data_IF_899892146513
#
_entry.id   IF_899892146513
#
_cell.length_a   1.000
_cell.length_b   1.000
_cell.length_c   1.000
_cell.angle_alpha   90.00
_cell.angle_beta   90.00
_cell.angle_gamma   90.00
#
_symmetry.space_group_name_H-M   'P 1'
#
loop_
_entity.id
_entity.type
_entity.pdbx_description
1 polymer ?
#
# COMPACT_ATOMS: atom_id res chain seq x y z
N UNK A 1 -13.33 -43.18 60.07
CA UNK A 1 -14.39 -42.34 59.59
C UNK A 1 -15.45 -41.27 60.29
N UNK A 2 -14.98 -40.18 60.15
CA UNK A 2 -15.92 -38.99 60.82
C UNK A 2 -17.22 -38.87 60.75
N UNK A 3 -18.01 -39.37 61.85
CA UNK A 3 -19.23 -39.09 61.87
C UNK A 3 -19.95 -38.25 61.60
N UNK A 4 -20.72 -37.88 61.05
CA UNK A 4 -21.60 -36.50 60.61
C UNK A 4 -22.31 -36.25 61.97
N UNK A 5 -22.56 -34.89 62.30
CA UNK A 5 -22.89 -34.32 63.12
C UNK A 5 -24.24 -34.49 63.38
N UNK A 6 -25.06 -35.36 63.79
CA UNK A 6 -26.47 -35.69 63.64
C UNK A 6 -27.45 -34.29 64.14
N UNK A 7 -27.83 -33.89 63.37
CA UNK A 7 -28.97 -32.65 63.88
C UNK A 7 -30.29 -33.44 64.29
N UNK A 8 -30.70 -33.08 65.79
CA UNK A 8 -31.59 -33.75 65.93
C UNK A 8 -32.61 -32.55 66.10
N UNK A 9 -33.85 -32.92 65.93
CA UNK A 9 -35.13 -32.39 65.07
C UNK A 9 -36.23 -31.19 66.36
N UNK A 10 -36.02 -30.35 65.59
CA UNK A 10 -37.39 -29.47 66.13
C UNK A 10 -37.76 -30.02 66.86
N UNK A 11 -37.55 -28.95 68.44
CA UNK A 11 -38.66 -28.61 69.53
C UNK A 11 -39.71 -27.62 68.88
N UNK A 12 -40.95 -28.06 68.45
CA UNK A 12 -41.76 -27.60 67.95
C UNK A 12 -42.28 -26.24 68.17
N UNK A 13 -41.41 -25.38 69.11
CA UNK A 13 -41.90 -24.24 69.07
C UNK A 13 -40.68 -23.16 69.81
N UNK A 14 -39.38 -23.66 69.65
CA UNK A 14 -38.64 -22.83 69.78
C UNK A 14 -37.56 -22.53 68.68
N UNK A 15 -37.51 -21.62 68.25
CA UNK A 15 -36.46 -21.38 67.14
C UNK A 15 -35.37 -21.71 67.20
N UNK A 16 -34.84 -22.98 67.70
CA UNK A 16 -33.72 -23.29 68.51
C UNK A 16 -32.88 -24.85 67.79
N UNK A 17 -31.50 -24.47 67.30
CA UNK A 17 -31.05 -25.63 66.73
C UNK A 17 -30.28 -26.15 67.71
N UNK A 18 -30.54 -27.76 67.83
CA UNK A 18 -29.24 -28.10 68.66
C UNK A 18 -28.44 -29.29 67.76
N UNK A 19 -27.06 -28.99 67.59
CA UNK A 19 -25.92 -29.33 66.84
C UNK A 19 -25.25 -30.48 67.91
N UNK A 20 -25.37 -31.52 67.98
CA UNK A 20 -24.80 -32.60 68.71
C UNK A 20 -23.47 -33.41 68.08
N UNK A 21 -22.10 -33.30 68.84
CA UNK A 21 -20.75 -33.87 67.97
C UNK A 21 -20.22 -34.43 68.93
N UNK A 22 -19.98 -35.40 68.71
CA UNK A 22 -19.12 -36.34 69.46
C UNK A 22 -17.80 -35.99 69.46
N UNK A 23 -17.22 -35.69 70.72
CA UNK A 23 -15.73 -35.60 70.86
C UNK A 23 -14.65 -36.66 70.69
N UNK A 24 -13.95 -36.69 70.04
CA UNK A 24 -12.62 -37.49 69.23
C UNK A 24 -11.98 -37.97 70.79
N UNK A 25 -12.40 -39.18 71.47
CA UNK A 25 -11.55 -40.06 72.14
C UNK A 25 -11.78 -40.10 73.83
N UNK A 26 -13.51 -39.25 73.58
CA UNK A 26 -14.21 -39.29 75.22
C UNK A 26 -15.11 -39.60 74.99
N UNK A 27 -16.28 -40.23 75.95
CA UNK A 27 -17.47 -40.49 75.58
C UNK A 27 -18.49 -39.38 76.24
N UNK A 28 -18.18 -38.43 75.60
CA UNK A 28 -18.66 -37.08 75.49
C UNK A 28 -19.15 -36.45 74.34
N UNK A 29 -20.70 -35.84 74.62
CA UNK A 29 -21.55 -35.45 73.34
C UNK A 29 -21.72 -33.58 74.08
N UNK A 30 -21.14 -33.03 72.51
CA UNK A 30 -21.16 -31.54 72.69
C UNK A 30 -22.60 -31.35 72.10
N UNK A 31 -23.13 -30.55 73.07
CA UNK A 31 -24.59 -29.84 72.47
C UNK A 31 -24.33 -28.27 72.16
N UNK A 32 -24.67 -28.05 70.84
CA UNK A 32 -24.39 -26.77 70.42
C UNK A 32 -25.53 -26.27 70.17
N UNK A 33 -26.15 -25.08 71.15
CA UNK A 33 -27.57 -24.37 71.00
C UNK A 33 -27.15 -23.35 69.77
N UNK A 34 -28.19 -22.99 68.58
CA UNK A 34 -28.06 -22.25 67.78
C UNK A 34 -29.61 -21.89 67.43
N UNK A 35 -29.72 -20.48 67.70
CA UNK A 35 -30.51 -19.99 67.40
C UNK A 35 -31.18 -18.96 66.22
N UNK A 36 -32.59 -19.87 65.19
CA UNK A 36 -32.76 -19.93 64.28
C UNK A 36 -32.94 -18.61 63.12
N UNK A 37 -33.36 -17.55 64.26
CA UNK A 37 -33.08 -15.67 64.15
C UNK A 37 -31.29 -15.55 63.75
N UNK A 38 -30.36 -16.03 64.64
CA UNK A 38 -29.22 -16.09 63.92
C UNK A 38 -28.64 -16.57 62.60
N UNK A 39 -29.13 -17.56 62.28
CA UNK A 39 -28.75 -18.05 61.45
C UNK A 39 -29.67 -17.89 60.08
N UNK A 40 -30.68 -17.81 60.36
CA UNK A 40 -31.51 -16.46 59.23
C UNK A 40 -30.98 -15.14 58.73
N UNK A 41 -30.33 -14.52 59.60
CA UNK A 41 -29.50 -13.34 59.26
C UNK A 41 -28.08 -13.24 58.79
N UNK A 42 -27.52 -14.56 59.02
CA UNK A 42 -26.15 -15.10 58.46
C UNK A 42 -26.38 -15.56 57.06
N UNK A 43 -27.59 -16.10 56.58
CA UNK A 43 -27.86 -16.72 55.29
C UNK A 43 -28.37 -15.14 54.55
N UNK A 44 -29.14 -14.27 55.45
CA UNK A 44 -29.59 -12.94 54.35
C UNK A 44 -28.43 -12.15 53.97
N UNK A 45 -27.06 -12.30 54.92
CA UNK A 45 -25.79 -11.39 54.88
C UNK A 45 -25.32 -12.22 53.73
N UNK A 46 -25.14 -13.80 53.58
CA UNK A 46 -24.19 -14.43 52.28
C UNK A 46 -25.09 -14.19 51.22
N UNK A 47 -26.35 -14.48 51.64
CA UNK A 47 -27.02 -14.29 50.49
C UNK A 47 -27.03 -12.73 49.28
N UNK A 48 -27.01 -11.77 50.43
CA UNK A 48 -27.44 -9.97 50.04
C UNK A 48 -25.30 -9.69 49.34
N UNK A 49 -24.66 -10.08 50.00
CA UNK A 49 -23.03 -10.03 50.05
C UNK A 49 -22.86 -11.04 48.26
N UNK A 50 -23.57 -11.95 48.22
CA UNK A 50 -23.49 -12.49 46.51
C UNK A 50 -23.94 -11.83 45.83
N UNK A 51 -24.90 -11.38 46.11
CA UNK A 51 -25.75 -10.58 45.09
C UNK A 51 -24.93 -9.08 44.66
N UNK A 52 -24.61 -8.70 45.85
CA UNK A 52 -23.64 -7.32 45.51
C UNK A 52 -22.51 -7.23 44.56
N UNK A 53 -21.57 -8.91 44.97
CA UNK A 53 -20.27 -9.22 43.56
C UNK A 53 -20.81 -9.30 42.24
N UNK A 54 -22.10 -10.07 42.38
CA UNK A 54 -22.73 -10.64 40.90
C UNK A 54 -23.01 -9.32 40.31
N UNK A 55 -23.65 -8.17 40.92
CA UNK A 55 -24.20 -7.03 40.17
C UNK A 55 -22.62 -6.37 39.96
N UNK A 56 -21.53 -5.60 41.40
CA UNK A 56 -20.29 -5.53 40.71
C UNK A 56 -19.50 -5.98 39.28
N UNK A 57 -19.45 -7.38 39.09
CA UNK A 57 -19.17 -8.07 38.18
C UNK A 57 -19.71 -7.62 36.87
N UNK A 58 -21.00 -7.67 36.83
CA UNK A 58 -21.93 -7.61 35.46
C UNK A 58 -21.77 -5.95 35.38
N UNK A 59 -21.30 -5.30 36.42
CA UNK A 59 -21.42 -3.88 36.13
C UNK A 59 -19.64 -3.53 35.37
N UNK A 60 -19.29 -4.00 36.11
CA UNK A 60 -17.47 -4.24 35.38
C UNK A 60 -17.10 -4.73 34.19
N UNK A 61 -18.14 -5.81 33.29
CA UNK A 61 -18.41 -5.88 32.27
C UNK A 61 -18.70 -5.78 31.63
N UNK A 62 -19.76 -5.20 32.22
CA UNK A 62 -20.57 -4.07 31.09
C UNK A 62 -19.42 -2.84 31.02
N UNK A 63 -19.14 -2.36 31.56
CA UNK A 63 -18.22 -0.85 31.20
C UNK A 63 -17.02 -1.45 30.56
N UNK A 64 -16.27 -2.65 30.76
CA UNK A 64 -15.28 -3.27 29.53
C UNK A 64 -15.94 -3.80 28.30
N UNK A 65 -17.20 -4.21 28.34
CA UNK A 65 -17.69 -3.83 27.02
C UNK A 65 -18.25 -2.87 26.25
N UNK A 66 -18.53 -1.84 27.02
CA UNK A 66 -18.85 -0.10 26.43
C UNK A 66 -17.43 0.24 25.90
N UNK A 67 -16.75 0.15 26.63
CA UNK A 67 -14.99 0.36 26.57
C UNK A 67 -14.44 -0.09 25.32
N UNK A 68 -14.51 -1.37 25.07
CA UNK A 68 -13.96 -2.40 24.08
C UNK A 68 -14.46 -1.73 22.25
N UNK A 69 -16.39 -1.72 22.65
CA UNK A 69 -17.00 -1.57 21.54
C UNK A 69 -16.44 0.02 21.17
N UNK A 70 -16.56 0.69 21.98
CA UNK A 70 -16.27 2.65 21.93
C UNK A 70 -14.55 2.82 21.03
N UNK A 71 -13.61 1.69 21.53
CA UNK A 71 -12.22 1.47 21.28
C UNK A 71 -12.23 1.14 19.62
N UNK A 72 -13.18 -0.08 19.40
CA UNK A 72 -13.13 -0.93 18.13
C UNK A 72 -13.51 0.38 17.55
N UNK A 73 -15.67 1.32 17.56
CA UNK A 73 -15.94 2.04 16.51
C UNK A 73 -14.78 3.48 16.58
N UNK A 74 -13.87 3.81 17.21
CA UNK A 74 -13.00 4.96 16.79
C UNK A 74 -11.90 4.27 15.93
N UNK A 75 -11.52 3.07 15.88
CA UNK A 75 -10.29 2.13 15.31
C UNK A 75 -10.93 2.52 13.87
N UNK A 76 -12.55 1.66 13.59
CA UNK A 76 -12.78 1.50 12.63
C UNK A 76 -13.39 3.03 11.44
N UNK A 77 -13.68 4.08 12.44
CA UNK A 77 -13.63 5.40 11.88
C UNK A 77 -12.45 6.07 11.83
N UNK A 78 -11.34 5.48 11.76
CA UNK A 78 -9.72 6.09 11.76
C UNK A 78 -9.68 5.26 10.51
N UNK A 79 -9.90 4.13 10.28
CA UNK A 79 -9.69 3.24 9.07
C UNK A 79 -10.43 3.94 7.77
N UNK A 80 -11.66 3.80 7.83
CA UNK A 80 -12.52 4.35 7.16
C UNK A 80 -12.63 6.05 6.58
N UNK A 81 -11.54 6.89 7.46
CA UNK A 81 -11.32 8.71 7.21
C UNK A 81 -10.17 8.16 6.71
N UNK A 82 -9.16 7.06 6.37
CA UNK A 82 -7.95 6.83 5.61
C UNK A 82 -8.24 6.94 4.13
N UNK A 83 -9.36 5.84 3.93
CA UNK A 83 -9.71 5.36 3.36
C UNK A 83 -10.43 6.05 2.41
N UNK A 84 -11.30 6.95 2.68
CA UNK A 84 -11.86 8.21 2.06
C UNK A 84 -11.42 9.24 1.61
N UNK A 85 -10.14 9.49 2.15
CA UNK A 85 -9.21 10.67 1.80
C UNK A 85 -8.62 10.32 0.47
N UNK A 86 -7.77 8.78 0.76
CA UNK A 86 -7.15 8.20 0.09
C UNK A 86 -7.90 7.96 -1.63
N UNK A 87 -9.28 7.58 -1.42
CA UNK A 87 -9.88 7.46 -2.43
C UNK A 87 -10.53 8.74 -3.50
N UNK A 88 -11.05 9.60 -2.71
CA UNK A 88 -10.77 11.41 -3.09
C UNK A 88 -9.83 11.98 -3.16
N UNK A 89 -8.64 11.53 -3.07
CA UNK A 89 -7.29 11.74 -3.21
C UNK A 89 -6.95 11.76 -4.76
N UNK A 90 -7.02 10.01 -4.67
CA UNK A 90 -7.31 9.78 -6.11
C UNK A 90 -7.91 10.13 -7.49
N UNK A 91 -9.16 10.52 -7.06
CA UNK A 91 -10.20 10.64 -7.54
C UNK A 91 -9.72 12.00 -9.11
N UNK A 92 -9.54 12.97 -7.79
CA UNK A 92 -9.21 14.05 -8.41
C UNK A 92 -7.66 14.10 -9.01
N UNK A 93 -6.80 13.04 -8.81
CA UNK A 93 -5.48 13.27 -9.50
C UNK A 93 -5.28 12.20 -10.69
N UNK A 94 -4.70 13.02 -11.46
CA UNK A 94 -4.06 12.22 -12.86
C UNK A 94 -2.81 11.28 -12.82
N UNK A 95 -3.12 10.38 -11.66
CA UNK A 95 -1.89 9.87 -11.07
C UNK A 95 -2.92 8.48 -10.42
N UNK A 96 -2.55 7.18 -10.93
CA UNK A 96 -3.50 6.15 -10.10
C UNK A 96 -2.33 5.89 -9.14
N UNK A 97 -2.84 5.43 -7.81
CA UNK A 97 -1.82 4.74 -6.53
C UNK A 97 -1.75 3.38 -6.74
N UNK A 98 -1.11 2.68 -6.20
CA UNK A 98 -0.88 0.88 -6.66
C UNK A 98 -0.86 0.62 -4.85
N UNK A 99 -1.02 -0.74 -4.71
CA UNK A 99 -0.24 -1.20 -3.39
C UNK A 99 -0.12 -2.89 -3.96
N UNK A 100 1.37 -3.28 -3.97
CA UNK A 100 1.50 -4.88 -3.89
C UNK A 100 1.85 -5.01 -2.74
N UNK A 101 1.32 -6.17 -1.92
CA UNK A 101 1.54 -7.02 -0.78
C UNK A 101 2.66 -7.92 -1.21
N UNK A 102 3.65 -7.55 -0.75
CA UNK A 102 4.97 -8.85 -0.95
C UNK A 102 4.54 -10.21 -0.58
N UNK A 103 3.41 -10.53 0.77
CA UNK A 103 2.96 -11.77 1.06
C UNK A 103 2.34 -12.49 0.69
N UNK A 104 0.96 -12.02 -0.18
CA UNK A 104 -0.29 -12.35 -0.60
C UNK A 104 0.58 -12.34 -2.37
N UNK A 105 1.39 -11.54 -2.47
CA UNK A 105 1.82 -11.76 -4.05
C UNK A 105 0.70 -10.85 -4.77
N UNK A 106 -0.03 -9.67 -4.28
CA UNK A 106 -1.56 -9.42 -4.83
C UNK A 106 -1.30 -7.75 -5.20
N UNK A 107 -1.36 -6.89 -6.49
CA UNK A 107 -1.63 -6.01 -6.62
C UNK A 107 -2.87 -5.18 -6.52
N UNK A 108 -2.92 -3.99 -6.17
CA UNK A 108 -4.01 -3.88 -6.00
C UNK A 108 -3.77 -2.06 -6.44
N UNK A 109 -4.59 -1.30 -7.30
CA UNK A 109 -5.24 -0.13 -7.84
C UNK A 109 -5.81 0.45 -7.56
N UNK A 110 -5.23 2.28 -7.09
CA UNK A 110 -7.01 2.99 -6.99
C UNK A 110 -8.08 2.83 -8.02
N UNK A 111 -9.11 3.00 -7.49
CA UNK A 111 -10.41 3.28 -8.58
C UNK A 111 -10.01 3.98 -9.88
N UNK A 112 -9.56 5.01 -10.19
CA UNK A 112 -9.32 5.89 -11.38
C UNK A 112 -8.53 5.02 -11.78
N UNK A 113 -7.67 4.04 -12.13
CA UNK A 113 -7.16 3.38 -13.00
C UNK A 113 -8.08 2.85 -14.51
N UNK A 114 -9.75 2.78 -13.66
CA UNK A 114 -10.56 2.19 -14.98
C UNK A 114 -10.20 3.29 -16.06
N UNK A 115 -10.38 4.53 -15.20
CA UNK A 115 -10.84 6.15 -16.07
C UNK A 115 -9.54 6.55 -16.46
N UNK A 116 -8.79 6.09 -16.37
CA UNK A 116 -7.59 6.57 -16.79
C UNK A 116 -6.97 5.76 -17.64
N UNK A 117 -6.79 4.55 -17.67
CA UNK A 117 -6.10 3.31 -18.40
C UNK A 117 -7.50 2.17 -18.74
N UNK A 118 -8.74 2.07 -18.48
CA UNK A 118 -9.53 1.39 -19.19
C UNK A 118 -9.50 -0.09 -18.17
N UNK A 119 -8.29 0.03 -17.16
CA UNK A 119 -8.24 -1.26 -16.53
C UNK A 119 -9.83 -1.48 -15.19
N UNK A 120 -10.80 -2.46 -15.82
CA UNK A 120 -11.71 -3.49 -14.98
C UNK A 120 -10.81 -3.19 -13.80
N UNK A 121 -11.82 -2.73 -12.77
CA UNK A 121 -11.65 -2.93 -11.59
C UNK A 121 -12.04 -4.61 -10.88
N UNK A 122 -11.10 -5.27 -11.27
CA UNK A 122 -11.43 -6.38 -10.91
C UNK A 122 -10.67 -7.29 -9.43
N UNK A 123 -10.64 -6.20 -8.69
CA UNK A 123 -9.96 -6.90 -7.22
C UNK A 123 -8.32 -7.23 -7.39
N UNK A 124 -7.80 -7.92 -6.21
CA UNK A 124 -5.88 -7.69 -6.73
C UNK A 124 -5.76 -8.50 -7.42
N UNK A 125 -4.94 -8.18 -8.47
CA UNK A 125 -4.14 -9.21 -9.42
C UNK A 125 -2.93 -9.52 -9.02
N UNK A 126 -2.72 -10.61 -9.75
CA UNK A 126 -1.56 -11.38 -9.24
C UNK A 126 -0.65 -11.62 -10.08
N UNK A 127 -0.03 -10.11 -10.50
CA UNK A 127 1.48 -10.00 -11.08
C UNK A 127 2.57 -11.50 -11.71
N UNK A 128 2.63 -12.49 -10.62
CA UNK A 128 3.39 -12.94 -10.67
C UNK A 128 3.37 -15.00 -11.41
N UNK A 129 1.93 -14.81 -11.11
CA UNK A 129 1.17 -16.06 -11.68
C UNK A 129 1.93 -16.46 -13.40
N UNK A 130 1.89 -17.12 -13.67
CA UNK A 130 2.65 -18.32 -14.92
C UNK A 130 1.38 -17.56 -16.10
N UNK A 131 0.66 -17.08 -15.78
CA UNK A 131 -0.80 -16.66 -16.77
C UNK A 131 -0.85 -15.29 -16.92
N UNK A 132 -0.21 -13.98 -16.10
CA UNK A 132 -0.41 -12.72 -15.70
C UNK A 132 -0.28 -12.01 -17.27
N UNK A 133 -1.51 -12.23 -17.89
CA UNK A 133 -1.35 -11.31 -18.94
C UNK A 133 -0.62 -9.93 -18.59
N UNK A 134 0.64 -9.39 -19.43
CA UNK A 134 0.94 -8.09 -19.82
C UNK A 134 0.89 -7.63 -20.92
N UNK A 135 -0.47 -8.10 -21.49
CA UNK A 135 -1.15 -7.28 -22.33
C UNK A 135 -1.43 -5.49 -22.30
N UNK A 136 -1.41 -4.94 -21.70
CA UNK A 136 -1.67 -3.77 -21.21
C UNK A 136 0.02 -3.15 -20.84
N UNK A 137 0.90 -3.87 -21.13
CA UNK A 137 2.11 -3.00 -21.65
C UNK A 137 2.96 -3.17 -23.18
N UNK A 138 3.29 -3.16 -23.27
CA UNK A 138 3.91 -2.46 -24.79
C UNK A 138 4.74 -3.86 -24.90
N UNK A 139 5.03 -4.69 -25.65
CA UNK A 139 5.72 -5.93 -25.94
C UNK A 139 7.37 -5.73 -25.75
N UNK A 140 7.86 -4.50 -26.12
CA UNK A 140 9.16 -4.14 -25.91
C UNK A 140 9.82 -3.45 -24.53
N UNK A 141 8.97 -3.28 -24.02
CA UNK A 141 9.20 -3.46 -22.30
C UNK A 141 8.50 -3.83 -21.55
N UNK A 142 7.89 -5.14 -21.35
CA UNK A 142 7.22 -6.40 -20.51
C UNK A 142 8.78 -7.23 -20.15
N UNK A 143 10.10 -7.13 -20.72
CA UNK A 143 11.09 -7.61 -20.00
C UNK A 143 11.66 -6.57 -19.41
N UNK A 144 11.29 -5.35 -19.22
CA UNK A 144 11.73 -4.39 -18.33
C UNK A 144 11.19 -4.43 -17.08
N UNK A 145 9.59 -4.34 -17.06
CA UNK A 145 8.40 -4.92 -16.23
C UNK A 145 9.10 -6.04 -15.23
N UNK A 146 9.34 -7.39 -16.28
CA UNK A 146 9.44 -8.63 -15.45
C UNK A 146 10.60 -8.18 -14.42
N UNK A 147 11.81 -7.89 -14.99
CA UNK A 147 13.05 -7.62 -14.52
C UNK A 147 12.93 -6.42 -12.93
N UNK A 148 12.24 -5.63 -13.42
CA UNK A 148 11.75 -4.84 -12.34
C UNK A 148 11.15 -5.74 -10.79
N UNK A 149 10.44 -6.09 -11.50
CA UNK A 149 9.69 -6.99 -10.50
C UNK A 149 10.20 -8.37 -9.30
N UNK A 150 10.60 -8.38 -10.66
CA UNK A 150 12.31 -9.28 -9.82
C UNK A 150 13.16 -8.82 -8.98
N UNK A 151 13.00 -7.44 -9.00
CA UNK A 151 13.97 -6.63 -7.91
C UNK A 151 13.58 -6.28 -6.57
N UNK A 152 12.04 -5.77 -6.90
CA UNK A 152 11.74 -5.85 -5.47
C UNK A 152 11.78 -6.64 -4.47
N UNK A 153 12.40 -5.92 -3.80
CA UNK A 153 12.64 -6.45 -2.22
C UNK A 153 13.99 -7.57 -1.78
N UNK A 154 14.61 -7.95 -3.17
CA UNK A 154 16.09 -8.01 -2.51
C UNK A 154 16.75 -7.14 -2.86
N UNK A 155 17.09 -6.21 -3.68
CA UNK A 155 18.55 -5.57 -3.87
C UNK A 155 17.46 -3.84 -3.76
N UNK A 156 16.78 -3.43 -3.84
CA UNK A 156 16.06 -2.07 -4.27
C UNK A 156 14.42 -2.07 -3.24
N UNK A 157 14.98 -0.74 -2.20
CA UNK A 157 13.88 -0.15 -1.33
C UNK A 157 12.85 0.84 -2.26
N UNK A 158 13.14 1.41 -3.58
CA UNK A 158 12.98 2.15 -4.12
C UNK A 158 12.69 2.09 -5.83
N UNK A 159 11.82 2.84 -6.67
CA UNK A 159 11.67 2.75 -7.55
C UNK A 159 11.21 4.64 -7.76
N UNK A 160 12.68 5.32 -8.44
CA UNK A 160 12.28 6.58 -8.51
C UNK A 160 11.59 6.76 -10.07
N UNK A 161 12.36 6.42 -11.29
CA UNK A 161 11.54 6.77 -12.75
C UNK A 161 11.48 5.73 -13.36
N UNK A 162 10.89 4.54 -13.53
CA UNK A 162 10.39 4.15 -14.12
C UNK A 162 9.43 3.68 -15.87
N UNK A 163 9.74 4.27 -16.59
CA UNK A 163 9.13 4.40 -17.57
C UNK A 163 8.85 3.73 -18.15
N UNK A 164 7.62 3.18 -19.02
CA UNK A 164 7.35 2.38 -20.05
C UNK A 164 5.97 2.63 -20.52
N UNK A 165 5.78 1.40 -21.95
CA UNK A 165 4.11 2.27 -22.58
C UNK A 165 3.24 1.20 -22.19
N UNK A 166 2.23 1.78 -21.37
CA UNK A 166 0.89 1.36 -20.93
C UNK A 166 -0.04 1.88 -21.91
N UNK A 167 -1.14 0.65 -22.07
CA UNK A 167 -1.94 1.29 -23.31
C UNK A 167 -3.78 1.55 -22.36
N UNK A 168 -3.67 2.53 -23.14
CA UNK A 168 -4.92 3.06 -22.24
C UNK A 168 -6.34 2.35 -22.57
N UNK A 169 -7.69 3.32 -22.59
CA UNK A 169 -8.83 2.55 -22.93
C UNK A 169 -9.03 2.77 -24.25
N UNK A 170 -8.38 3.19 -25.11
CA UNK A 170 -8.50 2.76 -26.49
C UNK A 170 -7.98 2.43 -27.32
N UNK A 171 -7.05 1.35 -26.34
CA UNK A 171 -5.83 0.71 -26.78
C UNK A 171 -4.13 1.59 -27.25
N UNK A 172 -4.26 2.33 -27.06
CA UNK A 172 -3.31 3.22 -27.40
C UNK A 172 -2.18 2.99 -26.48
N UNK A 173 -1.17 3.05 -26.70
CA UNK A 173 0.35 3.09 -25.90
C UNK A 173 0.12 4.21 -25.27
N UNK A 174 0.44 4.88 -24.34
CA UNK A 174 0.94 5.97 -23.68
C UNK A 174 1.98 5.48 -22.76
N UNK A 175 2.90 6.53 -22.52
CA UNK A 175 4.02 6.76 -21.25
C UNK A 175 3.67 6.81 -20.08
N UNK A 176 4.00 5.84 -19.56
CA UNK A 176 3.71 5.99 -17.85
C UNK A 176 5.04 5.94 -17.10
N UNK A 177 4.86 6.44 -15.88
CA UNK A 177 6.05 6.79 -14.98
C UNK A 177 5.34 6.48 -13.49
N UNK A 178 6.40 5.22 -13.48
CA UNK A 178 5.74 4.55 -12.10
C UNK A 178 6.80 4.55 -11.13
N UNK A 179 6.64 5.30 -9.88
CA UNK A 179 7.43 5.31 -8.66
C UNK A 179 6.77 4.61 -7.23
N UNK A 180 7.89 4.33 -6.61
CA UNK A 180 7.28 3.30 -5.28
C UNK A 180 8.10 3.42 -4.64
N UNK A 181 7.83 3.00 -3.21
CA UNK A 181 8.30 2.28 -2.34
C UNK A 181 8.21 1.08 -1.06
N UNK A 182 9.31 0.54 -1.14
CA UNK A 182 8.87 -0.78 -0.66
C UNK A 182 9.00 -0.70 1.26
N UNK A 183 7.97 -1.04 2.06
CA UNK A 183 7.39 -0.43 3.00
C UNK A 183 8.27 -2.30 4.10
N UNK A 184 8.97 -1.89 4.67
CA UNK A 184 9.27 -3.28 5.23
C UNK A 184 8.38 -3.06 6.76
N UNK A 185 8.63 -4.54 7.37
CA UNK A 185 7.93 -4.87 8.58
C UNK A 185 8.88 -4.84 9.57
N UNK A 186 9.09 -4.89 10.82
CA UNK A 186 9.54 -4.66 12.65
C UNK A 186 10.97 -4.96 11.99
N UNK A 187 10.87 -6.72 11.41
CA UNK A 187 12.26 -7.47 11.29
C UNK A 187 12.92 -7.50 9.71
N UNK A 188 12.51 -5.89 9.17
CA UNK A 188 13.04 -6.00 8.04
C UNK A 188 12.46 -6.70 6.97
N UNK A 189 11.43 -7.37 6.92
CA UNK A 189 11.05 -8.32 6.13
C UNK A 189 10.46 -7.23 4.92
N UNK A 190 10.11 -7.40 3.23
CA UNK A 190 9.19 -6.81 2.68
C UNK A 190 7.68 -7.26 2.97
N UNK A 191 7.00 -6.32 3.41
CA UNK A 191 5.58 -6.27 3.74
C UNK A 191 4.74 -5.80 2.55
N UNK A 192 4.83 -4.51 2.06
CA UNK A 192 3.99 -3.84 1.05
C UNK A 192 5.26 -3.17 0.17
N UNK A 193 4.39 -2.83 -1.11
CA UNK A 193 5.61 -2.26 -2.31
C UNK A 193 4.53 -0.82 -2.56
N UNK A 194 4.59 -0.04 -1.75
CA UNK A 194 3.29 1.11 -2.36
C UNK A 194 3.83 2.14 -3.68
N UNK A 195 2.99 2.79 -4.49
CA UNK A 195 3.68 3.53 -5.52
C UNK A 195 2.22 4.14 -6.01
N UNK A 196 2.83 4.86 -7.18
CA UNK A 196 2.15 5.87 -8.42
C UNK A 196 2.57 5.48 -9.70
N UNK A 197 1.41 5.63 -10.26
CA UNK A 197 1.36 5.68 -11.69
C UNK A 197 0.95 7.14 -12.41
N UNK A 198 1.78 7.82 -12.84
CA UNK A 198 1.49 8.95 -13.59
C UNK A 198 1.31 8.86 -15.29
N UNK A 199 0.37 9.75 -15.71
CA UNK A 199 0.72 9.93 -17.25
C UNK A 199 1.67 10.60 -17.69
N UNK A 200 2.95 10.53 -18.28
CA UNK A 200 3.69 11.34 -18.58
C UNK A 200 3.72 11.56 -19.98
N UNK A 201 2.74 11.48 -21.11
CA UNK A 201 3.00 11.48 -22.59
C UNK A 201 3.21 12.61 -23.12
N UNK A 202 2.81 14.08 -22.23
CA UNK A 202 2.75 14.92 -22.73
C UNK A 202 4.26 15.73 -22.29
N UNK A 203 4.71 15.09 -21.60
CA UNK A 203 6.14 15.27 -20.93
C UNK A 203 7.21 15.15 -21.97
N UNK A 204 7.09 13.67 -21.84
CA UNK A 204 7.71 12.95 -23.05
C UNK A 204 7.88 13.61 -24.75
N UNK A 205 6.53 13.99 -25.00
CA UNK A 205 6.58 14.52 -26.36
C UNK A 205 7.04 16.25 -26.33
N UNK A 206 6.84 16.71 -25.39
CA UNK A 206 7.74 17.98 -25.08
C UNK A 206 9.20 18.24 -25.09
N UNK A 207 9.62 16.48 -24.30
CA UNK A 207 10.94 16.51 -24.63
C UNK A 207 11.90 15.98 -25.80
N UNK A 208 10.97 14.91 -26.13
CA UNK A 208 11.27 14.83 -27.48
C UNK A 208 10.92 15.86 -28.91
N UNK A 209 10.01 17.03 -28.53
CA UNK A 209 10.26 18.62 -29.35
C UNK A 209 11.28 19.37 -28.84
N UNK A 210 11.30 19.33 -28.03
CA UNK A 210 12.73 20.12 -27.82
C UNK A 210 13.83 19.31 -27.58
N UNK A 211 14.32 18.15 -27.83
CA UNK A 211 15.54 17.42 -28.43
C UNK A 211 15.14 17.98 -30.15
N UNK A 212 14.27 17.78 -30.66
CA UNK A 212 14.61 17.89 -32.32
C UNK A 212 15.10 19.31 -32.43
N UNK A 213 14.20 20.35 -31.73
CA UNK A 213 14.61 21.20 -32.33
C UNK A 213 15.81 21.89 -31.49
N UNK A 214 16.67 21.53 -31.09
CA UNK A 214 18.00 21.70 -30.25
C UNK A 214 19.27 20.67 -31.62
N UNK A 215 18.40 19.91 -31.83
CA UNK A 215 19.30 18.99 -32.81
C UNK A 215 19.00 19.85 -34.11
N UNK A 216 18.59 21.05 -34.54
CA UNK A 216 19.04 21.56 -35.97
C UNK A 216 19.68 22.55 -35.29
N UNK A 217 20.63 23.27 -36.76
CA UNK A 217 20.98 24.20 -37.05
C UNK A 217 19.64 25.23 -37.31
N UNK A 218 19.74 26.34 -36.55
CA UNK A 218 18.19 27.55 -36.45
C UNK A 218 18.58 28.59 -38.00
N UNK A 219 19.41 28.31 -38.70
CA UNK A 219 19.49 29.03 -40.13
C UNK A 219 19.10 28.01 -41.57
N UNK A 220 19.66 26.85 -40.96
CA UNK A 220 19.34 26.30 -42.54
C UNK A 220 18.49 25.07 -42.51
N UNK A 221 17.85 24.52 -40.79
CA UNK A 221 17.27 23.60 -40.64
C UNK A 221 18.13 22.10 -40.68
N UNK A 222 19.08 22.25 -41.12
CA UNK A 222 19.89 21.09 -41.15
C UNK A 222 20.82 20.28 -39.86
N UNK A 223 20.84 19.11 -39.64
CA UNK A 223 21.01 18.63 -38.17
C UNK A 223 22.59 19.20 -37.64
N UNK A 224 22.62 20.02 -36.29
CA UNK A 224 23.60 21.24 -35.94
C UNK A 224 24.84 19.74 -35.55
N UNK A 225 26.10 20.48 -35.60
CA UNK A 225 27.42 19.34 -35.56
C UNK A 225 27.28 18.76 -34.53
N UNK A 226 26.36 18.69 -33.45
CA UNK A 226 26.32 17.47 -32.24
C UNK A 226 25.28 16.61 -32.92
N UNK A 227 24.20 16.65 -32.72
CA UNK A 227 23.50 15.94 -33.89
C UNK A 227 23.67 15.46 -34.96
N UNK A 228 24.23 15.65 -35.65
CA UNK A 228 25.20 14.78 -36.80
C UNK A 228 26.21 13.65 -36.61
N UNK A 229 27.21 13.95 -35.70
CA UNK A 229 28.06 13.58 -34.87
C UNK A 229 27.13 12.35 -34.09
N UNK A 230 26.14 12.56 -33.52
CA UNK A 230 26.09 11.93 -33.28
C UNK A 230 25.15 10.53 -33.84
N UNK A 231 24.22 10.96 -34.79
CA UNK A 231 23.84 10.22 -36.20
C UNK A 231 24.68 9.20 -36.70
N UNK A 232 26.06 9.95 -37.07
CA UNK A 232 27.13 9.37 -37.81
C UNK A 232 27.31 8.68 -36.74
N UNK A 233 27.65 8.69 -35.38
CA UNK A 233 27.79 7.26 -34.66
C UNK A 233 27.23 6.15 -34.50
N UNK A 234 26.12 6.12 -34.54
CA UNK A 234 24.75 5.38 -34.27
C UNK A 234 25.38 4.68 -35.39
N UNK A 235 25.15 5.12 -37.08
CA UNK A 235 25.14 4.15 -38.22
C UNK A 235 26.44 3.74 -38.36
N UNK A 236 27.19 4.08 -37.49
CA UNK A 236 28.39 3.25 -37.68
C UNK A 236 28.87 1.80 -36.75
N UNK A 237 27.72 2.43 -35.84
CA UNK A 237 27.54 0.88 -34.68
C UNK A 237 26.69 -0.25 -35.33
N UNK A 238 26.34 0.11 -36.46
CA UNK A 238 24.92 -0.97 -36.97
C UNK A 238 26.29 -1.45 -38.35
N UNK A 239 25.99 -2.71 -38.09
CA UNK A 239 27.09 -3.31 -38.85
C UNK A 239 26.81 -3.93 -40.24
N UNK A 240 25.31 -3.60 -40.54
CA UNK A 240 24.85 -4.00 -41.76
C UNK A 240 24.46 -2.47 -42.42
N UNK A 241 24.72 -1.44 -42.25
CA UNK A 241 24.85 -0.11 -42.39
C UNK A 241 25.78 0.00 -43.74
N UNK A 242 25.60 0.16 -44.86
CA UNK A 242 26.08 0.61 -45.32
C UNK A 242 26.20 2.30 -46.29
N UNK A 243 27.16 3.06 -46.30
CA UNK A 243 26.99 4.05 -46.67
C UNK A 243 28.56 5.00 -47.33
N UNK A 244 28.37 6.53 -47.69
CA UNK A 244 29.60 6.83 -47.65
C UNK A 244 29.12 8.57 -46.89
N UNK A 245 30.41 8.96 -46.20
CA UNK A 245 30.42 10.39 -45.34
C UNK A 245 30.77 10.89 -46.57
N UNK A 246 30.37 11.81 -46.95
CA UNK A 246 30.56 13.29 -47.66
C UNK A 246 30.86 14.38 -46.87
N UNK A 247 32.36 15.40 -46.34
CA UNK A 247 32.57 16.36 -46.12
C UNK A 247 32.83 17.37 -47.24
N UNK A 248 31.96 18.73 -47.02
CA UNK A 248 32.06 19.76 -48.17
C UNK A 248 32.21 20.93 -46.81
N UNK A 249 32.74 22.05 -48.02
CA UNK A 249 33.18 22.59 -47.61
C UNK A 249 33.25 23.96 -48.34
N UNK A 250 32.79 25.40 -47.96
CA UNK A 250 32.77 26.32 -49.34
C UNK A 250 33.99 27.17 -48.84
N UNK A 251 34.29 26.92 -50.03
CA UNK A 251 35.47 27.79 -50.50
C UNK A 251 35.36 29.63 -50.51
N UNK A 252 36.00 30.17 -49.98
CA UNK A 252 35.83 31.70 -49.91
C UNK A 252 34.85 32.36 -48.99
N UNK A 253 33.81 31.68 -48.38
CA UNK A 253 32.68 32.16 -47.52
C UNK A 253 32.85 33.35 -47.00
N UNK A 254 33.66 33.81 -46.51
CA UNK A 254 34.48 34.69 -45.67
C UNK A 254 34.24 35.76 -46.63
N UNK A 255 34.67 35.73 -47.97
CA UNK A 255 35.18 36.63 -48.86
C UNK A 255 33.10 37.15 -49.84
N UNK A 256 32.27 36.14 -49.38
CA UNK A 256 30.99 36.22 -49.85
C UNK A 256 30.24 37.22 -48.82
N UNK A 257 30.44 36.66 -47.59
CA UNK A 257 29.89 37.79 -46.62
C UNK A 257 30.69 39.18 -46.43
N UNK A 258 31.93 39.29 -46.51
CA UNK A 258 32.87 40.64 -46.38
C UNK A 258 32.39 41.48 -47.57
N UNK A 259 32.19 40.75 -49.09
CA UNK A 259 31.21 41.80 -49.93
C UNK A 259 29.80 41.71 -50.44
N UNK A 260 29.20 40.97 -49.88
CA UNK A 260 27.41 40.77 -50.28
C UNK A 260 26.80 41.17 -49.02
N UNK A 261 27.10 40.91 -48.05
CA UNK A 261 27.22 40.88 -46.63
C UNK A 261 26.65 39.68 -46.03
N UNK A 262 25.64 39.98 -44.54
CA UNK A 262 25.71 38.67 -44.22
C UNK A 262 24.32 37.50 -44.42
N UNK A 263 23.80 38.48 -45.07
CA UNK A 263 22.38 38.34 -45.57
C UNK A 263 22.23 37.40 -46.90
N UNK A 264 23.44 37.93 -47.53
CA UNK A 264 23.60 36.89 -48.99
C UNK A 264 24.47 35.65 -48.55
N UNK A 265 25.35 35.44 -47.57
CA UNK A 265 26.07 34.50 -46.94
C UNK A 265 24.74 33.57 -46.47
N UNK A 266 23.88 34.27 -45.67
CA UNK A 266 22.89 33.12 -44.56
C UNK A 266 22.14 32.31 -45.69
N UNK A 267 21.43 33.23 -47.07
CA UNK A 267 21.43 32.75 -48.32
C UNK A 267 21.87 31.29 -49.08
N UNK A 268 23.03 31.86 -48.91
CA UNK A 268 24.01 30.62 -49.63
C UNK A 268 23.88 29.31 -48.69
N UNK A 269 24.19 29.48 -47.84
CA UNK A 269 23.86 28.06 -46.53
C UNK A 269 22.24 28.04 -46.68
N UNK A 270 21.62 28.56 -46.80
CA UNK A 270 20.33 27.71 -46.37
C UNK A 270 20.00 27.17 -48.33
N UNK A 271 20.45 27.69 -49.65
CA UNK A 271 20.16 27.17 -50.31
C UNK A 271 21.00 25.74 -50.84
N UNK A 272 22.04 25.65 -50.03
CA UNK A 272 23.18 24.44 -50.36
C UNK A 272 21.91 23.41 -49.69
#
# INVERSE_FOLDING_TARGET
TYGAPHIFTELEKTDIYLVASKLEGRDCILFSEYRSAKMKNYKAILINGNRMIIFTLLGCALIMLLFTVRFYMKQQKKVMKGQARYDILSEFSDTVLFEYDCLEKTLVFTPNITTLFGLKESGPIRPFDSDTDFTMVHPDDVAKVKALLSTIGDNSDEIDDFVIRFKDKNDNYRWVRWMGRLIRGRLGTPQAFLGKISDVQDEMIREQDLREKASVDGLTGALNRKAAEQKINTLMQDKDCKGYLLMLDIDDFKTVNDTMGHAIGDLALITL
#
